data_IF_053334484910
#
_entry.id   IF_053334484910
#
_cell.length_a   1.000
_cell.length_b   1.000
_cell.length_c   1.000
_cell.angle_alpha   90.00
_cell.angle_beta   90.00
_cell.angle_gamma   90.00
#
_symmetry.space_group_name_H-M   'P 1'
#
loop_
_entity.id
_entity.type
_entity.pdbx_description
1 polymer ?
#
# COMPACT_ATOMS: atom_id res chain seq x y z
N UNK A 1 -32.74 -19.79 -40.31
CA UNK A 1 -31.79 -18.39 -40.49
C UNK A 1 -31.58 -17.76 -39.06
N UNK A 2 -30.98 -18.25 -38.40
CA UNK A 2 -31.10 -17.94 -36.76
C UNK A 2 -29.60 -16.91 -36.50
N UNK A 3 -30.06 -16.16 -36.12
CA UNK A 3 -29.02 -14.87 -35.66
C UNK A 3 -28.85 -14.67 -34.09
N UNK A 4 -27.57 -15.75 -33.80
CA UNK A 4 -27.32 -15.61 -32.38
C UNK A 4 -27.17 -14.76 -32.01
N UNK A 5 -27.46 -13.95 -30.71
CA UNK A 5 -27.38 -12.73 -29.97
C UNK A 5 -25.78 -12.95 -29.81
N UNK A 6 -24.58 -12.19 -29.82
CA UNK A 6 -23.67 -12.04 -28.85
C UNK A 6 -23.30 -10.76 -27.76
N UNK A 7 -23.52 -12.17 -26.71
CA UNK A 7 -23.43 -12.02 -25.45
C UNK A 7 -21.95 -10.51 -25.40
N UNK A 8 -22.65 -9.25 -24.91
CA UNK A 8 -21.72 -8.05 -24.90
C UNK A 8 -20.80 -8.41 -23.03
N UNK A 9 -19.89 -8.91 -23.38
CA UNK A 9 -18.73 -9.55 -22.20
C UNK A 9 -18.35 -8.46 -21.28
N UNK A 10 -19.02 -8.60 -19.98
CA UNK A 10 -18.54 -7.29 -19.07
C UNK A 10 -16.82 -8.18 -18.75
N UNK A 11 -15.89 -6.25 -19.75
CA UNK A 11 -14.64 -6.22 -19.05
C UNK A 11 -14.62 -6.30 -17.51
N UNK A 12 -13.63 -6.59 -17.10
CA UNK A 12 -13.25 -6.13 -15.43
C UNK A 12 -13.11 -4.38 -15.87
N UNK A 13 -13.84 -3.76 -15.00
CA UNK A 13 -13.97 -2.37 -14.46
C UNK A 13 -13.17 -2.26 -13.06
N UNK A 14 -12.31 -2.98 -12.84
CA UNK A 14 -11.23 -2.98 -11.48
C UNK A 14 -10.29 -2.07 -12.01
N UNK A 15 -9.79 -1.73 -13.43
CA UNK A 15 -8.70 -1.71 -13.71
C UNK A 15 -8.83 0.10 -13.95
N UNK A 16 -10.00 0.95 -13.33
CA UNK A 16 -9.83 1.80 -13.24
C UNK A 16 -9.64 3.00 -12.56
N UNK A 17 -9.21 2.64 -11.23
CA UNK A 17 -9.29 3.52 -10.23
C UNK A 17 -8.02 2.27 -9.16
N UNK A 18 -6.93 1.67 -10.04
CA UNK A 18 -5.96 1.27 -9.07
C UNK A 18 -4.99 2.09 -9.51
N UNK A 19 -4.10 2.76 -9.10
CA UNK A 19 -2.75 3.31 -9.39
C UNK A 19 -1.48 2.24 -10.25
N UNK A 20 -0.87 3.13 -10.86
CA UNK A 20 0.04 2.05 -11.48
C UNK A 20 1.33 1.84 -10.33
N UNK A 21 2.21 0.43 -10.01
CA UNK A 21 3.39 0.71 -9.19
C UNK A 21 3.21 -1.03 -8.73
N UNK A 22 3.87 -1.34 -7.84
CA UNK A 22 3.76 -2.54 -7.17
C UNK A 22 4.15 -2.51 -5.93
N UNK A 23 3.54 -3.61 -5.36
CA UNK A 23 3.75 -4.39 -3.68
C UNK A 23 5.18 -5.19 -3.99
N UNK A 24 5.47 -5.58 -3.06
CA UNK A 24 6.77 -6.58 -2.76
C UNK A 24 6.60 -6.66 -0.85
N UNK A 25 6.07 -8.25 -0.94
CA UNK A 25 6.11 -8.32 0.27
C UNK A 25 7.86 -9.21 0.71
N UNK A 26 8.56 -8.56 1.89
CA UNK A 26 10.16 -8.98 2.33
C UNK A 26 10.02 -9.73 3.17
N UNK A 27 10.60 -10.94 3.39
CA UNK A 27 10.72 -11.87 4.70
C UNK A 27 12.29 -12.81 4.55
N UNK A 28 12.28 -12.63 6.03
CA UNK A 28 13.72 -13.41 6.59
C UNK A 28 12.82 -14.92 7.11
N UNK A 29 14.09 -15.56 6.22
CA UNK A 29 13.34 -17.17 6.71
C UNK A 29 14.84 -17.76 6.18
N UNK A 30 14.58 -18.86 7.19
CA UNK A 30 15.94 -19.65 7.68
C UNK A 30 17.39 -18.80 7.55
N UNK A 31 17.43 -17.77 8.25
CA UNK A 31 18.43 -16.71 8.13
C UNK A 31 18.48 -16.03 6.74
N UNK A 32 17.92 -16.10 5.58
CA UNK A 32 17.74 -15.74 4.19
C UNK A 32 16.79 -14.61 3.79
N UNK A 33 16.72 -13.56 3.13
CA UNK A 33 16.13 -12.57 2.89
C UNK A 33 14.97 -12.88 1.19
N UNK A 34 14.07 -12.95 1.44
CA UNK A 34 13.03 -13.02 0.39
C UNK A 34 12.61 -11.92 0.02
N UNK A 35 12.05 -12.30 -0.86
CA UNK A 35 10.88 -11.30 -1.53
C UNK A 35 10.48 -11.58 -2.69
N UNK A 36 8.68 -11.47 -2.34
CA UNK A 36 7.57 -12.04 -3.35
C UNK A 36 6.93 -10.33 -3.99
N UNK A 37 6.13 -11.04 -5.20
CA UNK A 37 5.39 -9.62 -5.38
C UNK A 37 4.02 -9.97 -4.53
N UNK A 38 3.06 -9.06 -4.31
CA UNK A 38 1.77 -9.27 -3.74
C UNK A 38 0.81 -8.29 -4.63
N UNK A 39 -0.10 -8.93 -4.09
CA UNK A 39 -1.78 -8.43 -4.81
C UNK A 39 -1.61 -6.99 -5.37
N UNK A 40 -2.27 -6.60 -6.30
CA UNK A 40 -2.11 -5.38 -6.74
C UNK A 40 -3.65 -4.03 -5.54
N UNK A 41 -4.43 -5.45 -5.21
CA UNK A 41 -4.98 -4.76 -4.23
C UNK A 41 -4.21 -3.86 -2.92
N UNK A 42 -3.10 -4.06 -3.17
CA UNK A 42 -2.61 -3.51 -1.55
C UNK A 42 -2.04 -2.00 -2.28
N UNK A 43 -2.16 -1.74 -3.33
CA UNK A 43 -2.19 -0.40 -4.04
C UNK A 43 -2.87 0.60 -3.57
N UNK A 44 -3.93 0.22 -3.38
CA UNK A 44 -5.23 0.89 -2.58
C UNK A 44 -6.04 0.88 -1.49
N UNK A 45 -4.86 0.10 -0.38
CA UNK A 45 -5.69 -0.52 0.56
C UNK A 45 -4.55 -1.30 1.61
N UNK A 46 -4.59 0.16 2.41
CA UNK A 46 -3.33 -0.39 3.63
C UNK A 46 -4.07 -1.37 4.64
N UNK A 47 -5.21 -1.54 4.74
CA UNK A 47 -5.46 -3.22 5.55
C UNK A 47 -5.05 -4.16 4.29
N UNK A 48 -5.93 -4.02 3.13
CA UNK A 48 -5.34 -5.37 2.28
C UNK A 48 -3.84 -6.14 2.77
N UNK A 49 -2.62 -4.74 2.61
CA UNK A 49 -1.14 -5.01 2.63
C UNK A 49 -1.34 -5.44 3.67
N UNK A 50 -1.57 -4.78 4.99
CA UNK A 50 -1.24 -6.29 6.25
C UNK A 50 -1.59 -7.13 6.34
N UNK A 51 -3.01 -7.44 6.30
CA UNK A 51 -3.53 -8.72 5.92
C UNK A 51 -2.63 -10.13 5.05
N UNK A 52 -2.50 -9.53 3.86
CA UNK A 52 -1.56 -10.31 2.96
C UNK A 52 -0.24 -10.58 3.50
N UNK A 53 1.17 -9.65 4.20
CA UNK A 53 1.93 -9.42 5.07
C UNK A 53 1.35 -10.36 6.35
N UNK A 54 0.20 -10.51 7.03
CA UNK A 54 0.08 -11.59 8.31
C UNK A 54 0.24 -12.62 7.75
N UNK A 55 -0.81 -13.13 6.21
CA UNK A 55 -1.01 -14.46 5.52
C UNK A 55 0.45 -15.71 5.50
N UNK A 56 1.76 -14.33 5.47
CA UNK A 56 2.51 -14.83 4.86
C UNK A 56 3.28 -15.99 6.25
N UNK A 57 2.74 -15.88 7.35
CA UNK A 57 3.43 -16.52 8.46
C UNK A 57 4.20 -16.81 9.29
N UNK A 58 5.44 -16.06 8.31
CA UNK A 58 6.71 -16.05 9.02
C UNK A 58 6.95 -15.75 10.58
N UNK A 59 8.33 -16.75 10.51
CA UNK A 59 8.23 -16.78 12.15
C UNK A 59 9.67 -15.03 11.98
N UNK A 60 9.83 -15.04 10.68
CA UNK A 60 11.04 -14.22 11.26
C UNK A 60 10.48 -12.80 10.63
N UNK A 61 11.29 -11.73 10.25
CA UNK A 61 11.10 -10.45 9.98
C UNK A 61 9.81 -10.63 8.56
N UNK A 62 9.18 -9.77 8.54
CA UNK A 62 7.87 -9.04 7.24
C UNK A 62 7.59 -7.91 7.53
N UNK A 63 7.79 -7.34 6.37
CA UNK A 63 7.12 -6.24 5.71
C UNK A 63 7.23 -6.16 4.57
N UNK A 64 6.15 -4.72 4.19
CA UNK A 64 5.96 -4.43 2.88
C UNK A 64 6.71 -3.40 2.23
N UNK A 65 6.91 -3.65 0.64
CA UNK A 65 7.46 -1.61 0.67
C UNK A 65 6.32 -1.74 -0.79
N UNK A 66 5.97 -0.58 -0.89
CA UNK A 66 4.26 -0.86 -2.03
C UNK A 66 4.86 1.13 -2.60
N UNK A 67 5.08 0.59 -3.86
CA UNK A 67 5.15 1.36 -5.11
C UNK A 67 4.51 2.23 -5.66
N UNK A 68 3.85 3.42 -5.67
CA UNK A 68 2.53 4.14 -5.81
C UNK A 68 2.46 5.14 -6.81
N UNK A 69 1.88 4.90 -8.06
CA UNK A 69 2.05 5.30 -9.14
C UNK A 69 3.34 5.94 -9.36
N UNK A 70 4.38 5.32 -9.44
CA UNK A 70 6.00 5.68 -9.24
C UNK A 70 6.27 7.51 -8.37
N UNK A 71 5.18 7.59 -7.38
CA UNK A 71 4.79 8.71 -7.06
C UNK A 71 5.31 9.17 -5.36
N UNK A 72 4.97 7.83 -4.60
CA UNK A 72 5.18 7.95 -3.50
C UNK A 72 5.30 6.47 -3.07
N UNK A 73 6.31 6.08 -1.92
CA UNK A 73 5.81 4.94 -1.27
C UNK A 73 5.52 4.40 -0.15
N UNK A 74 5.36 3.41 0.31
CA UNK A 74 5.03 3.45 1.52
C UNK A 74 5.39 2.13 2.11
N UNK A 75 5.92 1.94 3.41
CA UNK A 75 6.69 0.56 3.92
C UNK A 75 5.57 0.12 5.30
N UNK A 76 5.40 -0.78 5.17
CA UNK A 76 4.29 -1.66 6.11
C UNK A 76 5.35 -2.91 7.20
N UNK A 77 5.15 -2.36 7.98
CA UNK A 77 5.79 -3.18 9.09
C UNK A 77 4.31 -4.29 9.62
N UNK A 78 3.77 -4.68 9.33
CA UNK A 78 2.65 -5.49 10.73
C UNK A 78 3.49 -5.68 11.84
N UNK A 79 2.74 -5.07 13.02
CA UNK A 79 3.24 -5.77 14.94
C UNK A 79 2.29 -5.97 15.61
N UNK A 80 2.17 -6.77 16.45
CA UNK A 80 1.13 -6.89 18.04
C UNK A 80 1.17 -5.69 18.48
N UNK A 81 1.06 -4.44 18.47
CA UNK A 81 1.24 -3.22 19.01
C UNK A 81 0.47 -2.47 17.97
N UNK A 82 0.01 -2.87 16.85
CA UNK A 82 -0.56 -2.00 15.62
C UNK A 82 0.97 -2.05 14.74
N UNK A 83 0.41 -1.56 13.80
CA UNK A 83 1.39 -1.22 12.16
C UNK A 83 2.48 0.01 12.12
N UNK A 84 3.58 -0.55 11.73
CA UNK A 84 4.10 0.91 11.78
C UNK A 84 4.61 1.08 10.47
N UNK A 85 4.41 1.94 9.84
CA UNK A 85 4.72 2.50 8.72
C UNK A 85 5.75 3.67 8.19
N UNK A 86 5.65 4.16 7.38
CA UNK A 86 6.52 5.30 6.72
C UNK A 86 6.01 5.15 5.15
N UNK A 87 5.19 7.00 5.47
CA UNK A 87 4.88 7.14 4.08
C UNK A 87 5.84 8.38 3.65
N UNK A 88 5.87 8.39 2.31
CA UNK A 88 7.59 9.21 1.95
C UNK A 88 7.01 10.37 2.12
N UNK A 89 5.57 10.46 0.99
CA UNK A 89 4.56 12.24 1.06
C UNK A 89 3.45 11.97 1.58
N UNK A 90 3.38 12.52 2.50
CA UNK A 90 2.29 12.71 3.45
C UNK A 90 1.52 13.53 2.38
N UNK A 91 1.70 14.71 1.52
CA UNK A 91 0.79 15.43 0.34
C UNK A 91 0.18 14.83 -0.79
N UNK A 92 0.45 13.23 -0.66
CA UNK A 92 0.04 11.91 -1.29
C UNK A 92 -1.57 12.38 -0.89
N UNK A 93 -1.58 12.34 0.48
CA UNK A 93 -3.17 11.95 0.89
C UNK A 93 -4.46 12.90 0.61
N UNK A 94 -3.79 14.10 -0.57
CA UNK A 94 -4.79 14.73 -1.18
C UNK A 94 -5.49 13.87 -2.17
N UNK A 95 -4.60 13.08 -3.18
CA UNK A 95 -5.07 12.25 -4.18
C UNK A 95 -5.48 10.74 -4.13
N UNK A 96 -4.84 10.31 -3.18
CA UNK A 96 -4.67 9.15 -2.98
C UNK A 96 -5.30 8.48 -1.39
N UNK A 97 -6.12 7.36 -1.68
CA UNK A 97 -7.10 7.10 -0.82
C UNK A 97 -5.83 6.15 0.39
N UNK A 98 -5.14 5.64 -0.03
CA UNK A 98 -4.24 4.83 0.29
C UNK A 98 -2.94 5.08 1.38
N UNK A 99 -2.83 7.01 0.92
CA UNK A 99 -2.08 8.16 1.75
C UNK A 99 -2.76 8.17 2.92
N UNK A 100 -3.84 9.04 2.69
CA UNK A 100 -5.33 9.43 3.88
C UNK A 100 -4.89 8.16 4.91
N UNK A 101 -5.37 7.12 4.26
CA UNK A 101 -4.89 5.75 4.99
C UNK A 101 -3.83 5.46 6.05
N UNK A 102 -2.98 5.35 5.37
CA UNK A 102 -1.78 6.07 5.92
C UNK A 102 -1.63 7.01 7.37
N UNK A 103 -2.25 8.08 6.99
CA UNK A 103 -1.84 9.03 7.85
C UNK A 103 -2.86 9.17 9.27
N UNK A 104 -4.22 8.73 9.14
CA UNK A 104 -5.01 8.21 9.66
C UNK A 104 -4.78 7.21 10.61
N UNK A 105 -3.52 6.17 10.21
CA UNK A 105 -3.35 4.82 10.96
C UNK A 105 -2.28 5.44 11.98
N UNK A 106 -1.38 6.38 11.15
CA UNK A 106 -0.49 7.12 11.92
C UNK A 106 -0.94 8.06 13.19
N UNK A 107 -2.50 8.50 13.16
CA UNK A 107 -2.67 9.44 14.05
C UNK A 107 -2.47 10.60 13.76
N UNK A 108 -1.99 11.49 12.58
CA UNK A 108 -1.13 12.81 12.50
C UNK A 108 -2.28 13.69 12.31
N UNK A 109 -1.64 14.75 13.14
CA UNK A 109 -2.87 15.84 13.18
C UNK A 109 -2.41 16.52 12.07
N UNK A 110 -2.64 16.64 11.18
CA UNK A 110 -2.18 17.64 9.87
C UNK A 110 -3.64 17.67 8.82
N UNK A 111 -3.54 19.09 8.60
CA UNK A 111 -5.00 19.74 8.00
C UNK A 111 -4.68 19.09 6.39
N UNK A 112 -5.87 19.20 5.41
CA UNK A 112 -6.17 19.28 4.02
C UNK A 112 -5.45 20.64 3.79
N UNK A 113 -5.82 21.50 4.28
CA UNK A 113 -5.20 22.97 4.12
C UNK A 113 -3.96 23.08 4.58
N UNK A 114 -2.81 22.61 5.22
CA UNK A 114 -1.72 22.22 5.39
C UNK A 114 -0.75 21.27 4.89
N UNK A 115 -1.56 20.38 4.02
CA UNK A 115 -0.83 19.28 3.27
C UNK A 115 -0.73 20.39 1.76
N UNK A 116 -2.19 20.95 1.36
CA UNK A 116 -2.28 21.89 0.36
C UNK A 116 -1.48 23.06 -0.19
N UNK A 117 -0.74 23.38 1.15
CA UNK A 117 0.60 24.60 1.18
C UNK A 117 1.90 24.15 1.79
N UNK A 118 1.76 22.83 1.43
CA UNK A 118 2.89 21.86 2.30
C UNK A 118 3.99 21.55 0.80
N UNK A 119 5.15 21.54 0.97
CA UNK A 119 5.93 20.76 -0.18
C UNK A 119 6.05 19.08 0.54
N UNK A 120 6.01 18.18 -0.54
CA UNK A 120 6.18 16.48 -0.03
C UNK A 120 7.36 16.27 1.11
N UNK A 121 7.03 15.66 1.87
CA UNK A 121 7.36 15.44 3.36
C UNK A 121 7.12 13.97 4.03
N UNK A 122 8.19 13.48 4.50
CA UNK A 122 7.98 11.94 5.10
C UNK A 122 7.06 11.70 5.93
N UNK A 123 6.41 11.50 6.34
CA UNK A 123 5.44 10.83 7.66
C UNK A 123 5.73 9.69 8.23
N UNK A 124 5.55 9.71 9.77
CA UNK A 124 5.45 8.21 10.33
C UNK A 124 6.88 7.40 11.12
N UNK A 125 7.68 6.16 10.92
CA UNK A 125 8.58 5.70 11.67
C UNK A 125 9.60 5.32 10.51
N UNK A 126 10.99 6.44 10.47
CA UNK A 126 12.25 6.19 9.61
C UNK A 126 12.88 5.73 9.58
N UNK A 127 12.93 5.03 11.26
CA UNK A 127 13.92 3.82 11.44
C UNK A 127 12.69 2.50 11.26
N UNK A 128 11.52 2.36 10.70
CA UNK A 128 10.50 1.39 10.63
C UNK A 128 11.14 -0.34 10.12
N UNK A 129 12.65 0.26 9.41
CA UNK A 129 13.44 -1.00 9.42
C UNK A 129 14.77 -1.48 9.58
N UNK A 130 14.71 -0.92 10.63
CA UNK A 130 15.96 -0.95 11.87
C UNK A 130 15.57 -2.51 12.74
#
# INVERSE_FOLDING_TARGET
MEASRAGKGAGPQDSADTPDGFGVAVVREDGKWRCAPMSAKVLTSLSAAETELRELRSAGAVFGLLDIDDEFFLIVRPAPAGTRLLLSDATAALDYDIAAEALETLDADISAEDLEESDPFEEGDLGVLS
#
